data_IF_420796940633
#
_entry.id   IF_420796940633
#
_cell.length_a   1.000
_cell.length_b   1.000
_cell.length_c   1.000
_cell.angle_alpha   90.00
_cell.angle_beta   90.00
_cell.angle_gamma   90.00
#
_symmetry.space_group_name_H-M   'P 1'
#
loop_
_entity.id
_entity.type
_entity.pdbx_description
1 polymer ?
#
# COMPACT_ATOMS: atom_id res chain seq x y z
N UNK A 1 -10.80 -10.57 5.02
CA UNK A 1 -10.31 -9.10 4.91
C UNK A 1 -9.82 -9.44 3.11
N UNK A 2 -10.47 -8.58 2.75
CA UNK A 2 -9.91 -8.49 0.86
C UNK A 2 -8.83 -7.21 0.52
N UNK A 3 -7.96 -7.59 0.05
CA UNK A 3 -6.93 -7.18 -0.09
C UNK A 3 -6.76 -6.78 -2.48
N UNK A 4 -6.68 -5.75 -2.90
CA UNK A 4 -6.59 -6.06 -4.65
C UNK A 4 -5.31 -4.52 -4.84
N UNK A 5 -4.98 -5.27 -5.19
CA UNK A 5 -3.44 -4.77 -5.62
C UNK A 5 -3.86 -4.82 -7.26
N UNK A 6 -2.82 -3.52 -7.85
CA UNK A 6 -3.52 -3.21 -9.07
C UNK A 6 -2.03 -2.70 -9.89
N UNK A 7 -1.84 -3.02 -10.74
CA UNK A 7 -0.29 -2.25 -11.10
C UNK A 7 -0.70 -1.94 -12.71
N UNK A 8 -0.40 -0.46 -13.10
CA UNK A 8 -0.77 -0.15 -14.52
C UNK A 8 -0.61 0.69 -14.72
N UNK A 9 0.32 1.18 -15.74
CA UNK A 9 0.40 2.68 -16.49
C UNK A 9 1.58 3.14 -15.45
N UNK A 10 2.34 2.31 -14.77
CA UNK A 10 3.30 2.94 -14.20
C UNK A 10 2.86 3.33 -12.39
N UNK A 11 1.35 2.72 -12.50
CA UNK A 11 1.49 3.05 -10.62
C UNK A 11 0.96 1.97 -10.30
N UNK A 12 1.12 1.74 -8.74
CA UNK A 12 0.81 0.61 -8.15
C UNK A 12 -0.36 1.09 -6.95
N UNK A 13 -1.86 0.72 -7.54
CA UNK A 13 -3.15 1.81 -6.51
C UNK A 13 -3.38 -0.07 -5.41
N UNK A 14 -3.46 0.01 -4.55
CA UNK A 14 -3.82 -0.75 -3.32
C UNK A 14 -5.22 -0.66 -2.57
N UNK A 15 -6.12 -1.60 -2.97
CA UNK A 15 -7.47 -1.00 -1.96
C UNK A 15 -7.36 -2.06 -0.62
N UNK A 16 -7.85 -1.27 0.84
CA UNK A 16 -7.12 -2.24 1.91
C UNK A 16 -8.42 -2.10 1.84
N UNK A 17 -9.33 -3.10 2.89
CA UNK A 17 -10.38 -3.21 3.55
C UNK A 17 -9.97 -3.37 4.79
N UNK A 18 -10.56 -2.66 5.91
CA UNK A 18 -10.37 -2.68 7.08
C UNK A 18 -10.65 -4.20 7.83
N UNK A 19 -10.16 -4.56 9.22
CA UNK A 19 -9.54 -3.74 9.48
C UNK A 19 -7.66 -3.68 9.27
N UNK A 20 -6.82 -2.84 9.11
CA UNK A 20 -5.37 -2.81 9.09
C UNK A 20 -4.73 -3.17 9.94
N UNK A 21 -4.12 -3.90 10.43
CA UNK A 21 -3.41 -4.79 11.44
C UNK A 21 -2.05 -4.07 12.33
N UNK A 22 -1.18 -3.17 11.10
CA UNK A 22 -0.07 -2.69 11.23
C UNK A 22 -0.01 -1.40 10.13
N UNK A 23 -0.38 -0.73 10.21
CA UNK A 23 -0.62 0.67 9.18
C UNK A 23 0.55 0.89 8.89
N UNK A 24 1.76 1.21 9.66
CA UNK A 24 3.21 1.58 9.12
C UNK A 24 3.70 0.36 8.03
N UNK A 25 3.56 -1.22 8.76
CA UNK A 25 3.81 -2.12 7.39
C UNK A 25 3.42 -2.51 6.03
N UNK A 26 1.97 -2.00 6.17
CA UNK A 26 1.52 -1.38 4.80
C UNK A 26 2.02 -0.24 4.47
N UNK A 27 2.39 0.70 5.06
CA UNK A 27 2.94 1.86 3.86
C UNK A 27 4.03 1.44 3.51
N UNK A 28 5.11 0.77 4.27
CA UNK A 28 6.19 0.54 4.09
C UNK A 28 6.76 -0.47 2.63
N UNK A 29 5.54 -1.63 3.22
CA UNK A 29 5.46 -2.95 2.27
C UNK A 29 5.05 -2.20 0.62
N UNK A 30 4.17 -1.46 0.61
CA UNK A 30 3.37 -0.82 -0.51
C UNK A 30 4.94 0.13 -1.64
N UNK A 31 5.78 0.80 -0.62
CA UNK A 31 6.39 1.70 -0.93
C UNK A 31 7.60 0.90 -1.75
N UNK A 32 8.15 -0.22 -0.87
CA UNK A 32 8.81 -0.98 -1.49
C UNK A 32 8.70 -1.85 -2.95
N UNK A 33 7.33 -2.74 -2.69
CA UNK A 33 6.80 -2.71 -3.64
C UNK A 33 7.11 -2.21 -5.00
N UNK A 34 6.44 -0.90 -4.83
CA UNK A 34 6.25 -0.35 -5.65
C UNK A 34 7.80 0.38 -6.52
N UNK A 35 8.63 0.23 -5.68
CA UNK A 35 10.47 0.36 -6.21
C UNK A 35 11.04 -0.77 -6.36
N UNK A 36 10.66 -1.82 -5.86
CA UNK A 36 10.94 -2.71 -6.96
C UNK A 36 10.44 -3.39 -8.26
N UNK A 37 9.19 -2.96 -8.51
CA UNK A 37 8.73 -3.04 -9.38
C UNK A 37 8.79 -1.88 -10.44
N UNK A 38 9.81 -0.72 -9.94
CA UNK A 38 10.35 0.21 -10.69
C UNK A 38 9.01 1.44 -10.98
N UNK A 39 8.12 1.42 -10.18
CA UNK A 39 6.96 1.83 -9.96
C UNK A 39 7.43 3.23 -9.67
N UNK A 40 7.24 4.55 -10.10
CA UNK A 40 7.03 5.90 -9.27
C UNK A 40 5.99 6.62 -8.79
N UNK A 41 4.66 6.14 -8.55
CA UNK A 41 3.58 6.31 -8.09
C UNK A 41 2.59 4.97 -7.60
N UNK A 42 2.06 5.09 -6.18
CA UNK A 42 1.40 4.83 -5.20
C UNK A 42 0.35 5.23 -4.93
N UNK A 43 -0.95 4.77 -5.22
CA UNK A 43 -2.35 4.92 -4.62
C UNK A 43 -3.06 3.75 -3.50
N UNK A 44 -3.17 4.71 -2.82
CA UNK A 44 -3.54 3.86 -1.48
C UNK A 44 -5.23 4.07 -1.69
N UNK A 45 -6.25 3.25 -1.19
CA UNK A 45 -7.32 3.39 -1.55
C UNK A 45 -7.60 2.61 0.37
N UNK A 46 -8.25 3.34 1.13
CA UNK A 46 -9.01 2.47 2.34
C UNK A 46 -9.83 3.35 3.08
N UNK A 47 -10.81 2.77 3.87
CA UNK A 47 -11.70 3.91 4.57
C UNK A 47 -11.57 4.80 5.47
N UNK A 48 -12.43 5.57 5.69
CA UNK A 48 -12.27 6.75 6.36
C UNK A 48 -11.54 7.02 7.82
N UNK A 49 -11.69 6.21 8.46
CA UNK A 49 -11.34 5.19 9.78
C UNK A 49 -10.61 4.96 10.17
N UNK A 50 -9.18 4.64 9.17
CA UNK A 50 -8.24 4.24 9.43
C UNK A 50 -7.20 5.49 8.53
N UNK A 51 -7.49 6.43 7.88
CA UNK A 51 -6.91 7.39 7.18
C UNK A 51 -6.33 7.93 7.87
N UNK A 52 -6.49 8.66 8.90
CA UNK A 52 -5.19 9.46 9.92
C UNK A 52 -3.85 8.56 10.42
N UNK A 53 -4.34 7.10 10.71
CA UNK A 53 -2.78 6.23 10.83
C UNK A 53 -2.17 6.28 10.09
N UNK A 54 -2.98 5.59 8.64
CA UNK A 54 -1.86 5.78 7.43
C UNK A 54 -0.99 6.65 7.41
N UNK A 55 -2.36 8.31 7.37
CA UNK A 55 -1.29 9.47 6.61
C UNK A 55 0.34 9.79 7.68
N UNK A 56 -0.78 9.52 8.96
CA UNK A 56 0.56 9.73 10.11
C UNK A 56 2.15 8.92 9.76
N UNK A 57 1.75 7.54 9.57
CA UNK A 57 2.79 6.26 9.45
C UNK A 57 3.42 6.61 7.83
N UNK A 58 2.50 6.94 7.01
CA UNK A 58 3.11 7.82 5.82
C UNK A 58 4.05 8.77 5.64
N UNK A 59 3.88 9.79 6.67
CA UNK A 59 4.71 11.07 7.19
C UNK A 59 5.90 10.74 7.69
N UNK A 60 5.87 9.30 8.60
CA UNK A 60 7.58 8.65 9.15
C UNK A 60 8.31 8.18 8.49
N UNK A 61 7.77 7.95 6.86
CA UNK A 61 9.02 6.94 6.35
C UNK A 61 9.55 8.56 5.67
N UNK A 62 10.89 7.65 5.57
CA UNK A 62 11.98 8.40 5.00
C UNK A 62 12.24 8.56 3.72
N UNK A 63 11.48 7.79 2.91
CA UNK A 63 11.45 7.79 1.34
C UNK A 63 10.38 6.95 0.74
N UNK A 64 8.88 7.99 0.60
CA UNK A 64 8.34 8.22 -0.15
C UNK A 64 8.55 8.01 -1.52
N UNK A 65 7.82 7.17 -2.30
CA UNK A 65 7.59 7.24 -3.94
C UNK A 65 7.53 8.77 -4.18
N UNK A 66 7.86 9.51 -5.67
CA UNK A 66 7.40 10.72 -6.17
C UNK A 66 6.33 10.98 -6.25
N UNK A 67 5.06 10.43 -6.36
CA UNK A 67 3.83 10.41 -5.73
C UNK A 67 3.02 9.37 -5.11
N UNK A 68 2.76 10.12 -4.35
CA UNK A 68 2.04 8.85 -3.01
C UNK A 68 0.89 9.42 -2.64
N UNK A 69 -0.43 9.01 -2.90
CA UNK A 69 -1.60 9.56 -2.28
C UNK A 69 -2.34 8.53 -1.73
N UNK A 70 -3.39 9.15 -0.36
CA UNK A 70 -3.95 8.11 0.21
C UNK A 70 -5.24 8.61 -0.06
N UNK A 71 -6.49 7.81 -0.11
CA UNK A 71 -7.64 8.21 -0.90
C UNK A 71 -8.32 7.28 0.12
N UNK A 72 -9.84 8.11 1.01
CA UNK A 72 -10.75 7.40 1.24
C UNK A 72 -11.72 6.71 0.13
N UNK A 73 -12.07 5.81 0.90
CA UNK A 73 -13.33 4.62 0.17
C UNK A 73 -14.09 4.74 0.50
N UNK A 74 -15.42 5.64 -0.41
CA UNK A 74 -16.77 6.24 -0.56
C UNK A 74 -17.07 4.30 0.15
N UNK A 75 -18.78 4.93 0.19
CA UNK A 75 -19.56 3.42 0.91
C UNK A 75 -19.85 2.43 -0.38
N UNK A 76 -19.13 1.24 -0.64
CA UNK A 76 -19.78 0.48 -1.67
C UNK A 76 -18.92 0.36 -2.83
N UNK A 77 -17.32 1.12 -2.39
CA UNK A 77 -16.50 0.85 -3.73
C UNK A 77 -15.74 -0.09 -3.30
N UNK A 78 -16.08 -1.20 -4.56
CA UNK A 78 -15.04 -2.52 -4.50
C UNK A 78 -14.77 -2.31 -6.31
N UNK A 79 -13.57 -1.98 -6.30
CA UNK A 79 -13.46 -1.56 -8.17
C UNK A 79 -12.98 -3.17 -8.53
N UNK A 80 -13.98 -3.19 -9.43
CA UNK A 80 -13.71 -4.64 -10.57
C UNK A 80 -12.75 -3.86 -11.66
N UNK A 81 -11.86 -4.33 -11.61
CA UNK A 81 -10.57 -4.51 -12.86
C UNK A 81 -10.00 -5.18 -13.48
N UNK A 82 -10.18 -5.45 -14.29
CA UNK A 82 -9.66 -7.12 -15.18
C UNK A 82 -8.04 -6.36 -15.50
N UNK A 83 -7.18 -7.53 -15.07
CA UNK A 83 -5.81 -7.60 -14.95
C UNK A 83 -5.47 -7.28 -13.73
N UNK A 84 -5.82 -7.32 -12.40
CA UNK A 84 -5.45 -6.75 -11.10
C UNK A 84 -4.36 -7.87 -10.89
N UNK A 85 -3.15 -7.53 -10.51
CA UNK A 85 -2.71 -8.72 -9.87
C UNK A 85 -2.75 -8.91 -8.19
N UNK A 86 -3.57 -9.48 -7.65
CA UNK A 86 -3.32 -9.74 -6.57
C UNK A 86 -2.43 -9.70 -5.39
N UNK A 87 -1.36 -8.79 -5.26
CA UNK A 87 -0.42 -8.70 -3.99
C UNK A 87 -1.38 -8.65 -2.69
N UNK A 88 -1.39 -9.42 -2.09
CA UNK A 88 -2.62 -9.62 -0.58
C UNK A 88 -1.99 -8.53 0.18
N UNK A 89 -2.47 -8.13 1.43
CA UNK A 89 -1.55 -7.79 2.50
C UNK A 89 -0.88 -8.02 2.94
N UNK A 90 -0.83 -9.61 3.34
CA UNK A 90 0.31 -10.29 3.83
C UNK A 90 1.29 -10.19 3.16
N UNK A 91 1.32 -9.90 1.97
CA UNK A 91 2.17 -10.27 1.10
C UNK A 91 3.50 -8.78 1.46
N UNK A 92 2.16 -7.79 1.48
CA UNK A 92 3.27 -6.60 1.43
C UNK A 92 4.02 -6.64 2.95
N UNK A 93 2.98 -6.61 3.78
CA UNK A 93 3.57 -6.77 5.06
C UNK A 93 4.92 -7.82 5.39
N UNK A 94 4.51 -9.09 4.32
CA UNK A 94 6.30 -9.88 4.52
C UNK A 94 7.49 -9.07 3.81
N UNK A 95 6.68 -8.63 3.03
CA UNK A 95 7.87 -7.55 2.00
C UNK A 95 8.97 -6.56 2.88
N UNK A 96 7.50 -5.78 3.81
CA UNK A 96 8.30 -4.55 4.70
C UNK A 96 9.06 -5.47 5.20
N UNK A 97 8.50 -5.97 6.32
CA UNK A 97 9.23 -7.12 7.17
C UNK A 97 10.84 -7.90 6.61
N UNK A 98 11.01 -8.39 5.34
CA UNK A 98 12.42 -8.70 4.65
C UNK A 98 13.26 -7.43 4.69
N UNK A 99 12.32 -6.18 4.34
CA UNK A 99 13.14 -5.54 4.14
C UNK A 99 13.90 -5.12 5.38
N UNK A 100 13.32 -5.14 6.12
CA UNK A 100 13.80 -4.32 7.85
C UNK A 100 14.87 -5.23 8.49
N UNK A 101 14.78 -6.92 7.68
CA UNK A 101 15.95 -7.92 8.44
C UNK A 101 16.91 -7.64 7.40
N UNK A 102 17.26 -6.80 6.10
CA UNK A 102 18.58 -6.58 5.61
C UNK A 102 19.02 -5.26 5.66
N UNK A 103 18.48 -4.53 6.94
CA UNK A 103 19.36 -3.36 7.65
C UNK A 103 20.36 -3.75 8.34
N UNK A 104 20.58 -5.11 8.80
CA UNK A 104 21.75 -5.65 9.67
C UNK A 104 22.61 -6.25 8.17
N UNK A 105 23.78 -5.85 7.95
CA UNK A 105 25.40 -6.12 7.30
C UNK A 105 25.90 -4.84 7.01
#
# INVERSE_FOLDING_TARGET
MKTQTMIDSGVISVHVDTPIPQPGELIHGVCLAARLLGLSRVHLYVPTDVLPDLAREAYQQSELPPVFQIHEMGPGHVPDYPGSTELGLGALVKLSRAASRVKVG
#
